data_IF_798562434883
#
_entry.id   IF_798562434883
#
_cell.length_a   1.000
_cell.length_b   1.000
_cell.length_c   1.000
_cell.angle_alpha   90.00
_cell.angle_beta   90.00
_cell.angle_gamma   90.00
#
_symmetry.space_group_name_H-M   'P 1'
#
loop_
_entity.id
_entity.type
_entity.pdbx_description
1 polymer ?
#
# COMPACT_ATOMS: atom_id res chain seq x y z
N UNK A 1 -46.58 13.81 -18.77
CA UNK A 1 -45.35 13.35 -17.74
C UNK A 1 -44.61 11.99 -18.46
N UNK A 2 -43.38 12.45 -18.67
CA UNK A 2 -42.48 10.88 -19.23
C UNK A 2 -41.00 11.03 -18.02
N UNK A 3 -40.98 9.74 -17.49
CA UNK A 3 -39.94 9.29 -17.17
C UNK A 3 -38.82 9.43 -17.70
N UNK A 4 -38.06 10.03 -18.21
CA UNK A 4 -36.48 9.87 -19.20
C UNK A 4 -35.45 9.04 -17.98
N UNK A 5 -36.11 7.54 -18.56
CA UNK A 5 -34.89 6.29 -17.93
C UNK A 5 -33.38 6.93 -18.40
N UNK A 6 -32.37 7.48 -18.12
CA UNK A 6 -30.69 7.75 -18.13
C UNK A 6 -30.11 6.22 -18.06
N UNK A 7 -29.77 6.03 -19.27
CA UNK A 7 -28.93 4.74 -19.68
C UNK A 7 -27.21 4.60 -18.69
N UNK A 8 -26.93 4.77 -18.29
CA UNK A 8 -25.54 4.84 -18.03
C UNK A 8 -24.39 4.17 -18.69
N UNK A 9 -24.17 4.66 -19.39
CA UNK A 9 -22.71 3.69 -20.37
C UNK A 9 -21.52 4.35 -19.94
N UNK A 10 -20.80 3.38 -19.32
CA UNK A 10 -19.88 3.02 -18.72
C UNK A 10 -18.50 2.91 -20.07
N UNK A 11 -17.41 4.12 -20.12
CA UNK A 11 -17.10 4.02 -20.85
C UNK A 11 -15.32 3.54 -20.22
N UNK A 12 -15.18 2.77 -20.85
CA UNK A 12 -14.00 1.77 -20.13
C UNK A 12 -12.69 2.44 -20.99
N UNK A 13 -11.78 2.66 -21.00
CA UNK A 13 -10.52 3.02 -21.77
C UNK A 13 -9.32 2.45 -21.46
N UNK A 14 -9.79 1.32 -22.76
CA UNK A 14 -8.70 0.47 -22.57
C UNK A 14 -7.08 0.74 -23.55
N UNK A 15 -6.01 0.96 -22.61
CA UNK A 15 -4.54 1.32 -23.22
C UNK A 15 -3.79 -0.09 -23.43
N UNK A 16 -3.96 0.15 -24.80
CA UNK A 16 -2.87 -1.18 -25.29
C UNK A 16 -1.86 -0.84 -25.82
N UNK A 17 -0.94 -1.23 -25.15
CA UNK A 17 0.25 -1.53 -25.08
C UNK A 17 1.07 -2.42 -26.29
N UNK A 18 1.09 -2.85 -27.15
CA UNK A 18 1.76 -3.32 -28.74
C UNK A 18 3.11 -3.97 -27.95
N UNK A 19 3.75 -4.52 -27.62
CA UNK A 19 4.57 -5.65 -27.98
C UNK A 19 5.00 -5.81 -29.69
N UNK A 20 6.08 -5.21 -30.22
CA UNK A 20 6.96 -5.82 -30.95
C UNK A 20 8.27 -6.79 -30.85
N UNK A 21 7.59 -8.15 -30.96
CA UNK A 21 8.59 -8.99 -31.11
C UNK A 21 9.86 -8.54 -32.59
N UNK A 22 10.64 -8.50 -32.42
CA UNK A 22 11.80 -8.68 -33.47
C UNK A 22 12.40 -9.79 -33.49
N UNK A 23 12.56 -10.47 -34.18
CA UNK A 23 13.37 -11.81 -34.51
C UNK A 23 14.34 -11.42 -34.98
N UNK A 24 15.95 -12.01 -34.77
CA UNK A 24 16.92 -12.04 -35.79
C UNK A 24 17.42 -13.03 -35.70
N UNK A 25 18.10 -14.34 -36.30
CA UNK A 25 18.51 -15.24 -36.72
C UNK A 25 20.32 -15.79 -36.20
N UNK A 26 20.20 -16.84 -36.02
CA UNK A 26 20.65 -17.42 -35.77
C UNK A 26 21.98 -17.32 -37.27
N UNK A 27 23.29 -17.86 -37.11
CA UNK A 27 24.06 -18.56 -37.80
C UNK A 27 25.81 -17.93 -37.13
N UNK A 28 26.61 -19.22 -37.22
CA UNK A 28 27.87 -19.20 -37.12
C UNK A 28 29.25 -19.81 -36.03
N UNK A 29 28.51 -21.51 -36.16
CA UNK A 29 30.16 -21.78 -35.36
C UNK A 29 31.40 -21.54 -35.54
N UNK A 30 32.12 -21.23 -35.86
CA UNK A 30 33.95 -21.55 -36.13
C UNK A 30 34.79 -22.22 -34.46
N UNK A 31 35.20 -23.80 -34.89
CA UNK A 31 36.39 -23.79 -34.00
C UNK A 31 37.69 -23.03 -34.14
N UNK A 32 38.28 -22.85 -33.05
CA UNK A 32 39.72 -23.18 -33.29
C UNK A 32 40.73 -23.46 -31.58
N UNK A 33 40.63 -24.57 -31.53
CA UNK A 33 41.91 -24.94 -31.51
C UNK A 33 43.25 -24.19 -30.24
N UNK A 34 43.49 -25.19 -28.92
CA UNK A 34 44.51 -25.02 -28.07
C UNK A 34 45.67 -24.96 -28.34
N UNK A 35 46.55 -24.41 -27.20
CA UNK A 35 47.96 -24.07 -27.03
C UNK A 35 47.47 -24.14 -26.14
N UNK A 36 48.72 -25.14 -25.41
CA UNK A 36 49.19 -25.53 -24.01
C UNK A 36 50.67 -24.74 -23.82
N UNK A 37 51.21 -24.98 -22.99
CA UNK A 37 52.04 -23.58 -21.72
C UNK A 37 53.47 -24.13 -21.87
N UNK A 38 54.04 -22.53 -21.72
CA UNK A 38 55.82 -22.33 -21.12
C UNK A 38 56.02 -21.97 -19.74
N UNK A 39 57.19 -22.34 -18.94
CA UNK A 39 56.91 -22.44 -17.62
C UNK A 39 57.47 -21.04 -17.07
N UNK A 40 56.98 -20.93 -16.08
CA UNK A 40 57.15 -20.02 -14.69
C UNK A 40 58.92 -19.70 -14.10
N UNK A 41 59.22 -18.38 -14.24
CA UNK A 41 60.05 -18.15 -13.39
C UNK A 41 59.95 -17.18 -12.23
N UNK A 42 60.16 -17.64 -11.07
CA UNK A 42 59.45 -16.79 -9.93
C UNK A 42 60.04 -15.65 -9.31
N UNK A 43 59.73 -15.02 -8.81
CA UNK A 43 60.18 -13.53 -7.88
C UNK A 43 59.27 -13.50 -6.31
N UNK A 44 59.85 -13.31 -5.68
CA UNK A 44 59.78 -13.47 -4.56
C UNK A 44 58.71 -12.83 -4.11
N UNK A 45 57.87 -12.78 -2.81
CA UNK A 45 56.94 -12.15 -2.83
C UNK A 45 57.56 -10.63 -1.50
N UNK A 46 56.49 -9.52 -2.14
CA UNK A 46 56.86 -8.15 -1.76
C UNK A 46 55.94 -7.99 -0.72
N UNK A 47 56.29 -7.68 0.46
CA UNK A 47 55.07 -7.72 1.48
C UNK A 47 54.24 -6.39 1.55
N UNK A 48 53.46 -6.48 1.00
CA UNK A 48 52.27 -5.52 0.99
C UNK A 48 51.48 -5.59 2.40
N UNK A 49 52.41 -3.94 3.13
CA UNK A 49 51.75 -3.64 4.66
C UNK A 49 49.73 -3.06 4.11
N UNK A 50 48.94 -3.86 4.79
CA UNK A 50 47.70 -3.64 4.99
C UNK A 50 48.01 -2.56 5.73
N UNK A 51 47.49 -0.75 5.24
CA UNK A 51 47.09 0.30 5.74
C UNK A 51 45.38 0.06 5.67
N UNK A 52 44.83 -0.73 6.76
CA UNK A 52 43.34 -0.70 7.16
C UNK A 52 43.20 0.74 7.51
N UNK A 53 42.80 1.52 6.60
CA UNK A 53 42.49 2.81 6.74
C UNK A 53 40.11 2.49 6.01
N UNK A 54 39.77 2.90 7.61
CA UNK A 54 38.10 2.56 6.91
C UNK A 54 38.31 3.82 6.04
N UNK A 55 38.09 3.17 4.17
CA UNK A 55 37.57 4.63 3.33
C UNK A 55 36.03 5.25 4.22
N UNK A 56 36.20 5.87 4.03
CA UNK A 56 35.44 7.58 4.73
C UNK A 56 34.63 7.42 3.01
N UNK A 57 33.36 7.47 2.84
CA UNK A 57 32.86 7.58 1.65
C UNK A 57 33.00 8.73 1.15
N UNK A 58 33.90 8.70 0.11
CA UNK A 58 34.35 9.71 -0.57
C UNK A 58 32.82 10.62 -0.89
N UNK A 59 32.79 11.89 -0.49
CA UNK A 59 31.65 12.98 -1.00
C UNK A 59 32.66 13.64 -2.07
N UNK A 60 32.83 12.77 -3.41
CA UNK A 60 32.95 13.42 -4.58
C UNK A 60 31.54 13.24 -5.13
N UNK A 61 30.88 14.80 -5.48
CA UNK A 61 29.83 15.19 -6.04
C UNK A 61 30.92 15.17 -7.35
N UNK A 62 30.34 14.77 -8.59
CA UNK A 62 31.19 14.62 -9.78
C UNK A 62 30.70 16.02 -10.23
N UNK A 63 31.86 16.91 -9.89
CA UNK A 63 31.78 18.35 -10.01
C UNK A 63 31.28 18.73 -11.47
N UNK A 64 31.94 17.91 -12.20
CA UNK A 64 31.90 17.96 -13.99
C UNK A 64 30.04 17.82 -14.64
N UNK A 65 29.58 16.91 -13.64
CA UNK A 65 28.22 16.71 -14.24
C UNK A 65 27.61 17.72 -13.65
N UNK A 66 27.79 18.11 -12.30
CA UNK A 66 27.16 19.21 -11.52
C UNK A 66 26.85 20.90 -12.54
N UNK A 67 28.17 21.43 -13.23
CA UNK A 67 28.46 22.30 -13.92
C UNK A 67 27.81 21.92 -14.91
N UNK A 68 27.75 20.60 -15.67
CA UNK A 68 26.86 20.29 -16.72
C UNK A 68 25.28 20.77 -16.60
N UNK A 69 25.18 20.10 -15.65
CA UNK A 69 23.20 20.57 -15.24
C UNK A 69 23.06 21.87 -14.85
N UNK A 70 24.13 23.00 -14.46
CA UNK A 70 24.38 24.19 -14.61
C UNK A 70 23.77 24.61 -15.86
N UNK A 71 25.21 24.35 -16.27
CA UNK A 71 24.94 24.82 -18.33
C UNK A 71 23.71 24.62 -18.89
N UNK A 72 22.95 23.51 -18.30
CA UNK A 72 21.74 22.86 -19.22
C UNK A 72 20.67 23.80 -18.97
N UNK A 73 20.63 24.41 -17.54
CA UNK A 73 19.69 25.08 -16.68
C UNK A 73 19.49 26.75 -17.24
N UNK A 74 21.08 27.47 -17.78
CA UNK A 74 21.63 28.62 -18.04
C UNK A 74 20.57 29.04 -19.57
N UNK A 75 21.04 27.84 -20.62
CA UNK A 75 20.45 28.06 -22.09
C UNK A 75 18.86 27.06 -22.09
N UNK A 76 18.46 26.48 -21.17
CA UNK A 76 17.08 26.24 -21.14
C UNK A 76 16.18 27.74 -20.27
N UNK A 77 16.76 28.69 -19.91
CA UNK A 77 16.04 29.93 -19.18
C UNK A 77 16.41 31.10 -20.14
N UNK A 78 17.56 31.36 -21.11
CA UNK A 78 17.67 32.20 -22.01
C UNK A 78 17.29 31.48 -23.23
N UNK A 79 16.99 30.10 -23.82
CA UNK A 79 16.89 30.01 -25.02
C UNK A 79 15.15 29.37 -25.27
N UNK A 80 14.54 28.80 -24.70
CA UNK A 80 13.55 28.39 -24.82
C UNK A 80 12.48 29.39 -25.04
N UNK A 81 11.47 28.73 -25.92
CA UNK A 81 10.69 30.14 -26.20
C UNK A 81 9.81 30.96 -25.42
N UNK A 82 9.36 30.18 -24.44
CA UNK A 82 8.87 31.20 -23.46
C UNK A 82 9.71 31.65 -22.39
N UNK A 83 9.24 32.21 -21.15
CA UNK A 83 9.69 32.71 -20.24
C UNK A 83 9.91 31.52 -19.23
N UNK A 84 10.64 30.77 -18.40
CA UNK A 84 10.76 29.69 -17.47
C UNK A 84 10.95 30.67 -16.27
N UNK A 85 10.72 29.49 -14.87
CA UNK A 85 11.18 29.84 -13.96
C UNK A 85 12.01 28.54 -13.30
N UNK A 86 12.99 29.11 -12.74
CA UNK A 86 14.57 28.83 -12.66
C UNK A 86 14.29 27.22 -11.23
N UNK A 87 13.51 28.06 -10.89
CA UNK A 87 13.10 27.10 -9.43
C UNK A 87 12.00 25.77 -9.85
N UNK A 88 11.10 25.79 -10.60
CA UNK A 88 10.67 25.14 -11.33
C UNK A 88 11.07 23.40 -12.04
N UNK A 89 12.42 24.62 -13.07
CA UNK A 89 13.36 23.59 -13.62
C UNK A 89 13.75 22.87 -12.35
N UNK A 90 14.60 23.53 -11.76
CA UNK A 90 15.53 22.31 -10.65
C UNK A 90 14.46 21.74 -9.44
N UNK A 91 13.33 22.26 -9.78
CA UNK A 91 12.10 20.80 -8.98
C UNK A 91 11.68 19.76 -9.85
N UNK A 92 11.48 20.01 -11.16
CA UNK A 92 11.51 18.92 -12.31
C UNK A 92 13.32 18.17 -12.16
N UNK A 93 13.99 18.70 -12.17
CA UNK A 93 15.38 18.30 -12.06
C UNK A 93 15.34 17.19 -11.15
N UNK A 94 15.20 17.46 -9.98
CA UNK A 94 15.19 16.71 -8.64
C UNK A 94 13.67 15.73 -8.62
N UNK A 95 12.55 16.19 -9.14
CA UNK A 95 11.66 14.98 -9.56
C UNK A 95 12.44 13.69 -10.46
N UNK A 96 13.05 14.32 -11.60
CA UNK A 96 13.14 13.30 -12.83
C UNK A 96 14.44 12.67 -11.96
N UNK A 97 15.34 13.03 -10.95
CA UNK A 97 16.33 12.24 -10.48
C UNK A 97 15.91 11.16 -9.83
N UNK A 98 14.92 11.21 -8.75
CA UNK A 98 14.08 10.53 -7.86
C UNK A 98 13.50 9.16 -8.55
N UNK A 99 12.37 10.05 -9.26
CA UNK A 99 11.53 8.80 -10.11
C UNK A 99 12.40 7.82 -11.04
N UNK A 100 13.69 8.20 -11.25
CA UNK A 100 14.35 7.29 -12.21
C UNK A 100 14.91 6.06 -11.37
N UNK A 101 14.95 6.12 -9.68
CA UNK A 101 15.63 4.80 -9.32
C UNK A 101 14.54 4.31 -9.55
N UNK A 102 13.40 4.06 -8.58
CA UNK A 102 12.47 3.30 -8.48
C UNK A 102 11.20 3.76 -8.82
N UNK A 103 9.43 2.93 -9.34
CA UNK A 103 8.21 3.61 -8.81
C UNK A 103 7.62 4.11 -7.52
N UNK A 104 8.62 4.07 -6.62
CA UNK A 104 7.88 4.55 -5.16
C UNK A 104 8.46 5.30 -4.58
N UNK A 105 10.13 5.93 -4.84
CA UNK A 105 10.68 7.16 -4.54
C UNK A 105 10.01 8.13 -5.49
N UNK A 106 9.97 9.08 -4.36
CA UNK A 106 9.47 10.60 -4.84
C UNK A 106 10.02 11.40 -4.11
N UNK A 107 10.34 12.75 -5.03
CA UNK A 107 10.30 14.16 -4.57
C UNK A 107 9.53 14.83 -3.68
N UNK A 108 9.20 15.40 -2.71
CA UNK A 108 7.30 15.54 -2.45
C UNK A 108 7.39 17.11 -1.88
N UNK A 109 6.78 17.67 -2.58
CA UNK A 109 5.91 18.85 -2.34
C UNK A 109 5.99 19.18 -1.10
N UNK A 110 5.59 20.48 -0.38
CA UNK A 110 4.88 20.75 0.70
C UNK A 110 3.33 20.27 0.65
N UNK A 111 2.53 20.15 -0.11
CA UNK A 111 1.23 19.40 -0.22
C UNK A 111 1.59 17.81 0.16
N UNK A 112 2.30 17.77 -1.13
CA UNK A 112 2.23 15.94 -1.30
C UNK A 112 2.81 15.70 0.04
N UNK A 113 3.58 16.11 1.00
CA UNK A 113 4.28 15.48 2.25
C UNK A 113 3.13 15.63 3.21
N UNK A 114 2.45 17.15 3.05
CA UNK A 114 1.66 17.18 4.15
C UNK A 114 0.23 15.89 4.02
N UNK A 115 0.03 15.43 2.70
CA UNK A 115 -1.11 14.35 2.14
C UNK A 115 -0.34 13.00 2.86
N UNK A 116 0.54 12.67 2.86
CA UNK A 116 1.75 11.54 3.72
C UNK A 116 1.43 11.54 4.80
N UNK A 117 1.84 12.89 5.61
CA UNK A 117 1.26 13.11 7.01
C UNK A 117 0.20 12.95 7.67
N UNK A 118 -1.12 13.11 6.71
CA UNK A 118 -2.40 12.91 7.18
C UNK A 118 -3.06 11.42 6.94
N UNK A 119 -2.29 10.87 5.58
CA UNK A 119 -2.71 9.42 5.65
C UNK A 119 -1.88 8.44 6.35
N UNK A 120 -0.58 9.00 6.99
CA UNK A 120 0.14 8.07 8.33
C UNK A 120 -0.87 8.28 9.63
N UNK A 121 -1.10 9.77 9.56
CA UNK A 121 -1.30 10.00 11.36
C UNK A 121 -2.65 9.38 10.98
N UNK A 122 -3.90 8.82 10.17
CA UNK A 122 -5.19 9.00 10.36
C UNK A 122 -5.69 10.48 10.53
N UNK A 123 -5.73 11.08 10.29
CA UNK A 123 -6.02 12.35 10.87
C UNK A 123 -5.90 13.53 9.97
N UNK A 124 -6.83 14.31 9.60
CA UNK A 124 -6.75 15.75 8.99
C UNK A 124 -7.10 17.06 9.83
N UNK A 125 -7.39 17.79 9.74
CA UNK A 125 -8.08 19.23 9.93
C UNK A 125 -8.88 20.37 8.69
N UNK A 126 -9.77 19.46 8.67
CA UNK A 126 -10.91 20.36 8.09
C UNK A 126 -12.48 19.96 8.35
N UNK A 127 -13.34 20.29 7.25
CA UNK A 127 -14.28 20.52 7.34
C UNK A 127 -15.56 19.06 7.89
N UNK A 128 -15.13 18.04 7.28
CA UNK A 128 -15.72 16.72 7.83
C UNK A 128 -16.39 16.61 6.48
N UNK A 129 -16.49 16.27 5.52
CA UNK A 129 -16.93 15.91 3.88
C UNK A 129 -16.37 14.95 3.55
N UNK A 130 -16.88 14.02 2.99
CA UNK A 130 -16.77 12.89 1.87
C UNK A 130 -17.00 13.40 0.31
N UNK A 131 -16.18 13.70 -0.58
CA UNK A 131 -16.53 14.35 -1.72
C UNK A 131 -16.40 13.40 -2.98
N UNK A 132 -16.84 13.29 -3.70
CA UNK A 132 -16.60 12.25 -5.80
C UNK A 132 -16.97 13.15 -6.36
N UNK A 133 -16.20 12.90 -7.30
CA UNK A 133 -16.77 13.59 -8.68
C UNK A 133 -17.55 13.35 -9.34
N UNK A 134 -19.03 13.72 -9.70
CA UNK A 134 -19.83 13.21 -11.07
C UNK A 134 -19.98 14.55 -11.66
N UNK A 135 -20.06 13.94 -12.79
CA UNK A 135 -20.49 14.42 -14.12
C UNK A 135 -20.04 15.58 -14.43
N UNK A 136 -18.62 16.01 -13.57
CA UNK A 136 -17.89 17.24 -13.90
C UNK A 136 -17.98 17.80 -13.06
N UNK A 137 -18.89 17.98 -11.60
CA UNK A 137 -19.30 18.75 -10.44
C UNK A 137 -18.88 17.38 -9.07
N UNK A 138 -18.35 18.47 -8.07
CA UNK A 138 -17.58 17.80 -6.82
C UNK A 138 -19.34 17.57 -5.94
N UNK A 139 -19.40 16.72 -5.81
CA UNK A 139 -20.66 15.82 -4.82
C UNK A 139 -20.56 15.86 -3.62
N UNK A 140 -21.07 15.83 -2.90
CA UNK A 140 -21.06 15.69 -1.12
C UNK A 140 -21.97 14.44 -1.08
N UNK A 141 -20.75 12.92 -1.08
CA UNK A 141 -21.41 11.60 -0.46
C UNK A 141 -22.03 11.52 0.88
N UNK A 142 -21.08 12.04 1.86
CA UNK A 142 -21.79 12.04 3.25
C UNK A 142 -21.02 12.68 3.74
N UNK A 143 -21.36 14.07 4.93
CA UNK A 143 -20.66 14.52 5.70
C UNK A 143 -20.78 13.40 7.09
N UNK A 144 -19.55 13.71 7.60
CA UNK A 144 -18.68 12.76 8.38
C UNK A 144 -19.52 12.64 9.83
N UNK A 145 -19.86 12.11 10.34
CA UNK A 145 -20.98 12.10 11.99
C UNK A 145 -19.91 13.01 12.93
N UNK A 146 -20.34 13.77 13.50
CA UNK A 146 -19.63 14.87 14.50
C UNK A 146 -19.33 15.72 13.89
N UNK A 147 -18.79 16.25 12.75
CA UNK A 147 -18.10 16.78 11.69
C UNK A 147 -19.14 18.54 11.79
N UNK A 148 -17.72 19.92 11.16
CA UNK A 148 -18.67 20.90 11.56
C UNK A 148 -19.74 20.65 10.58
N UNK A 149 -19.76 20.09 9.56
CA UNK A 149 -20.68 19.64 7.72
C UNK A 149 -21.88 19.22 8.78
N UNK A 150 -21.46 18.19 9.05
CA UNK A 150 -23.23 17.50 9.69
C UNK A 150 -23.97 18.28 10.95
N UNK A 151 -23.33 19.08 11.42
CA UNK A 151 -23.73 20.33 12.41
C UNK A 151 -24.27 21.28 11.46
N UNK A 152 -23.63 21.38 10.52
CA UNK A 152 -24.55 22.77 9.31
C UNK A 152 -25.34 21.81 8.76
N UNK A 153 -25.60 20.91 8.51
CA UNK A 153 -26.83 20.59 8.01
C UNK A 153 -26.62 20.15 6.62
N UNK A 154 -25.29 19.79 5.99
CA UNK A 154 -24.94 19.28 4.85
C UNK A 154 -25.20 18.18 4.48
N UNK A 155 -25.81 17.67 3.49
CA UNK A 155 -26.07 16.41 2.83
C UNK A 155 -25.55 15.29 2.04
N UNK A 156 -25.69 14.54 2.01
CA UNK A 156 -25.69 13.79 0.33
C UNK A 156 -26.37 14.49 -0.58
N UNK A 157 -25.56 14.15 -1.50
CA UNK A 157 -26.21 14.62 -3.21
C UNK A 157 -25.96 16.02 -3.00
N UNK A 158 -25.99 17.58 -1.99
CA UNK A 158 -25.27 18.52 -1.91
C UNK A 158 -24.15 19.08 -3.35
N UNK A 159 -24.07 20.11 -3.82
CA UNK A 159 -23.01 19.60 -5.42
C UNK A 159 -22.13 21.10 -4.12
N UNK A 160 -20.79 20.88 -4.29
CA UNK A 160 -20.02 22.08 -3.84
C UNK A 160 -19.67 22.79 -5.35
N UNK A 161 -20.06 24.11 -4.91
CA UNK A 161 -20.02 25.09 -6.16
C UNK A 161 -19.02 26.37 -6.16
N UNK A 162 -18.88 26.90 -4.87
CA UNK A 162 -17.66 27.93 -4.20
C UNK A 162 -17.03 27.55 -2.98
N UNK A 163 -15.89 28.02 -3.14
CA UNK A 163 -14.93 27.60 -1.40
C UNK A 163 -14.39 29.11 -1.10
N UNK A 164 -15.08 29.90 -0.13
CA UNK A 164 -14.60 30.96 0.07
C UNK A 164 -14.73 32.28 -0.64
N UNK A 165 -16.11 32.46 -1.71
CA UNK A 165 -16.56 32.76 -2.87
C UNK A 165 -16.07 32.42 -4.05
N UNK A 166 -14.87 31.48 -4.20
CA UNK A 166 -14.17 31.52 -5.27
C UNK A 166 -15.11 30.03 -6.04
N UNK A 167 -15.69 30.18 -7.37
CA UNK A 167 -15.73 28.78 -7.57
C UNK A 167 -14.87 27.46 -7.60
N UNK A 168 -15.96 25.88 -7.60
CA UNK A 168 -14.79 25.16 -7.70
C UNK A 168 -14.23 24.63 -9.23
N UNK A 169 -13.45 24.61 -9.10
CA UNK A 169 -12.36 23.74 -10.30
C UNK A 169 -13.10 22.36 -10.48
N UNK A 170 -13.94 21.72 -11.58
CA UNK A 170 -14.09 20.77 -11.77
C UNK A 170 -12.86 19.93 -12.51
N UNK A 171 -11.54 20.51 -12.33
CA UNK A 171 -10.46 19.61 -13.56
C UNK A 171 -9.90 18.72 -12.10
N UNK A 172 -10.05 19.28 -10.77
CA UNK A 172 -9.06 18.79 -9.91
C UNK A 172 -9.82 18.17 -8.46
N UNK A 173 -10.44 17.14 -8.31
CA UNK A 173 -10.86 17.33 -6.75
C UNK A 173 -10.11 17.18 -5.77
N UNK A 174 -8.62 17.02 -5.67
CA UNK A 174 -7.43 17.49 -5.10
C UNK A 174 -7.74 19.07 -4.73
N UNK A 175 -7.57 20.28 -5.76
CA UNK A 175 -7.60 21.29 -5.08
C UNK A 175 -9.01 21.40 -4.84
N UNK A 176 -10.12 21.13 -4.68
CA UNK A 176 -11.26 21.28 -3.92
C UNK A 176 -11.07 20.70 -2.34
N UNK A 177 -10.52 19.60 -2.28
CA UNK A 177 -10.58 18.78 -0.89
C UNK A 177 -8.95 19.73 -0.24
N UNK A 178 -8.20 19.86 -1.01
CA UNK A 178 -7.24 20.78 -0.23
C UNK A 178 -7.26 22.73 0.42
N UNK A 179 -8.71 22.84 -0.35
CA UNK A 179 -8.93 24.00 -0.08
C UNK A 179 -10.13 23.60 1.02
N UNK A 180 -10.63 23.22 1.44
CA UNK A 180 -11.47 22.75 2.58
C UNK A 180 -10.60 22.30 3.80
N UNK A 181 -9.70 21.40 3.21
CA UNK A 181 -8.72 21.38 4.52
C UNK A 181 -7.40 23.12 5.16
N UNK A 182 -7.40 22.51 5.78
CA UNK A 182 -6.18 24.05 6.65
C UNK A 182 -6.10 23.78 8.14
N UNK A 183 -5.71 24.74 8.74
CA UNK A 183 -5.40 25.14 10.34
C UNK A 183 -6.81 24.52 11.36
N UNK A 184 -6.44 24.11 11.70
CA UNK A 184 -7.45 23.64 13.25
C UNK A 184 -7.69 24.86 13.36
N UNK A 185 -9.12 25.43 13.98
CA UNK A 185 -9.90 26.28 14.76
C UNK A 185 -9.88 27.64 13.67
N UNK A 186 -9.74 27.36 12.26
CA UNK A 186 -9.96 28.15 11.02
C UNK A 186 -11.18 27.87 10.07
N UNK A 187 -11.64 28.70 10.04
CA UNK A 187 -13.10 28.90 8.78
C UNK A 187 -12.94 28.98 7.40
N UNK A 188 -14.01 28.18 7.01
CA UNK A 188 -14.33 28.25 5.66
C UNK A 188 -15.56 28.66 4.98
N UNK A 189 -15.99 28.86 4.40
CA UNK A 189 -17.20 29.48 3.52
C UNK A 189 -17.34 28.49 2.29
N UNK A 190 -18.53 27.21 2.48
CA UNK A 190 -18.60 26.65 1.33
C UNK A 190 -19.96 27.04 1.13
N UNK A 191 -20.23 27.24 -0.48
CA UNK A 191 -21.23 27.07 -1.47
C UNK A 191 -21.67 26.13 -1.46
N UNK A 192 -23.15 25.57 -1.23
CA UNK A 192 -23.64 24.10 -2.04
C UNK A 192 -24.99 24.78 -2.65
N UNK A 193 -25.08 23.75 -3.92
CA UNK A 193 -25.96 23.37 -4.57
C UNK A 193 -26.93 22.43 -4.15
N UNK A 194 -28.35 22.52 -3.67
CA UNK A 194 -28.74 21.44 -3.03
C UNK A 194 -30.08 21.00 -4.16
N UNK A 195 -30.45 19.82 -4.32
CA UNK A 195 -32.03 19.63 -5.42
C UNK A 195 -33.58 20.32 -4.92
N UNK A 196 -33.26 20.90 -5.61
CA UNK A 196 -34.62 22.14 -5.61
C UNK A 196 -34.29 23.77 -5.31
N UNK A 197 -33.16 23.92 -4.74
CA UNK A 197 -32.51 25.16 -4.96
C UNK A 197 -31.81 25.85 -6.10
N UNK A 198 -32.56 27.16 -6.97
CA UNK A 198 -31.75 28.03 -7.74
C UNK A 198 -30.70 28.44 -7.04
N UNK A 199 -30.76 28.45 -5.91
CA UNK A 199 -29.00 29.69 -5.75
C UNK A 199 -28.44 28.74 -4.20
N UNK A 200 -26.88 29.03 -4.64
CA UNK A 200 -26.06 28.16 -3.42
C UNK A 200 -26.40 28.41 -2.11
N UNK A 201 -26.76 27.86 -1.16
CA UNK A 201 -26.83 27.73 0.38
C UNK A 201 -25.24 28.24 0.47
N UNK A 202 -24.84 29.24 0.93
CA UNK A 202 -23.45 29.42 2.01
C UNK A 202 -23.46 29.26 3.91
N UNK A 203 -22.80 28.10 3.72
CA UNK A 203 -22.34 27.39 5.03
C UNK A 203 -21.27 28.10 5.75
N UNK A 204 -21.10 28.65 6.73
CA UNK A 204 -19.42 29.01 7.58
C UNK A 204 -18.98 27.48 8.14
N UNK A 205 -17.90 26.56 7.66
CA UNK A 205 -17.64 25.46 8.35
C UNK A 205 -16.42 25.78 8.96
N UNK A 206 -16.03 25.63 10.08
CA UNK A 206 -14.98 25.57 10.80
C UNK A 206 -14.46 23.70 10.61
N UNK A 207 -12.91 24.21 10.29
CA UNK A 207 -11.70 23.33 10.56
C UNK A 207 -11.56 22.51 11.78
N UNK A 208 -11.72 21.40 11.97
CA UNK A 208 -11.77 20.23 12.97
C UNK A 208 -10.93 19.26 12.51
N UNK A 209 -10.11 18.86 14.00
CA UNK A 209 -9.69 17.45 13.95
C UNK A 209 -10.28 16.50 12.97
N UNK A 210 -10.28 15.74 11.86
CA UNK A 210 -10.91 14.39 11.34
C UNK A 210 -10.49 13.35 11.81
N UNK A 211 -11.26 12.14 11.99
CA UNK A 211 -10.09 11.06 12.35
C UNK A 211 -10.41 10.29 10.92
N UNK A 212 -9.75 9.51 10.74
CA UNK A 212 -10.41 8.49 9.45
C UNK A 212 -10.23 7.35 10.37
N UNK A 213 -11.33 6.84 10.19
CA UNK A 213 -11.96 5.42 10.75
C UNK A 213 -11.03 4.30 9.90
N UNK A 214 -10.12 3.83 9.85
CA UNK A 214 -9.28 2.30 9.06
C UNK A 214 -9.75 1.61 9.35
N UNK A 215 -10.75 1.01 10.22
CA UNK A 215 -11.51 -0.38 10.85
C UNK A 215 -12.74 -0.13 10.94
N UNK A 216 -13.55 -1.24 10.19
CA UNK A 216 -14.67 -1.24 10.69
C UNK A 216 -14.85 -2.86 11.06
N UNK A 217 -15.90 -3.05 12.13
CA UNK A 217 -16.42 -4.21 12.31
C UNK A 217 -17.95 -4.71 12.57
N UNK A 218 -18.30 -6.07 12.13
CA UNK A 218 -19.65 -6.37 12.39
C UNK A 218 -19.23 -8.14 12.86
N UNK A 219 -20.65 -8.41 13.43
CA UNK A 219 -20.64 -10.00 13.78
C UNK A 219 -21.06 -10.72 12.75
N UNK A 220 -20.08 -11.36 11.51
CA UNK A 220 -20.71 -12.08 10.82
C UNK A 220 -21.97 -13.07 10.76
N UNK A 221 -21.56 -13.97 12.28
CA UNK A 221 -22.48 -15.29 12.25
C UNK A 221 -22.23 -15.13 13.75
N UNK A 222 -23.85 -15.98 14.89
CA UNK A 222 -23.27 -15.86 16.00
C UNK A 222 -21.96 -16.59 16.63
N UNK A 223 -21.21 -15.79 17.16
CA UNK A 223 -19.38 -16.30 17.49
C UNK A 223 -18.34 -15.91 16.63
N UNK A 224 -18.53 -15.30 15.22
CA UNK A 224 -18.17 -14.76 14.40
C UNK A 224 -17.87 -13.81 14.29
N UNK A 225 -16.60 -12.98 14.47
CA UNK A 225 -16.52 -11.34 14.03
C UNK A 225 -16.10 -11.68 12.45
N UNK A 226 -15.96 -10.57 11.73
CA UNK A 226 -15.58 -9.49 11.17
C UNK A 226 -14.82 -8.29 11.18
N UNK A 227 -13.58 -8.64 10.58
CA UNK A 227 -12.73 -7.33 10.90
C UNK A 227 -12.66 -6.95 9.42
N UNK A 228 -12.97 -5.78 8.94
CA UNK A 228 -12.16 -5.01 7.85
C UNK A 228 -11.04 -4.03 8.25
N UNK A 229 -9.94 -3.94 7.42
CA UNK A 229 -9.11 -2.91 7.72
C UNK A 229 -8.72 -2.29 6.23
N UNK A 230 -9.27 -1.30 6.10
CA UNK A 230 -9.23 -0.47 5.05
C UNK A 230 -7.76 -0.10 4.34
N UNK A 231 -7.21 0.55 5.51
CA UNK A 231 -5.40 0.85 5.15
C UNK A 231 -5.13 0.88 6.80
N UNK A 232 -3.77 1.00 6.63
CA UNK A 232 -3.02 1.39 7.71
C UNK A 232 -2.42 2.52 8.13
N UNK A 233 -3.04 3.24 9.15
CA UNK A 233 -2.73 4.43 9.79
C UNK A 233 -2.11 4.32 11.44
N UNK A 234 -1.73 5.22 11.64
CA UNK A 234 -1.20 4.94 13.57
C UNK A 234 -2.21 4.88 14.10
N UNK A 235 -3.24 4.95 14.21
CA UNK A 235 -4.04 4.49 14.88
C UNK A 235 -4.51 2.94 14.75
N UNK A 236 -4.63 2.04 13.42
CA UNK A 236 -5.30 1.08 13.55
C UNK A 236 -5.09 -0.36 14.26
N UNK A 237 -3.97 0.11 14.66
CA UNK A 237 -3.98 -1.38 15.90
C UNK A 237 -5.19 -0.98 17.05
N UNK A 238 -4.78 0.19 17.46
CA UNK A 238 -5.84 0.79 18.68
C UNK A 238 -7.41 0.52 18.44
N UNK A 239 -7.72 0.57 17.00
CA UNK A 239 -8.72 0.67 16.53
C UNK A 239 -9.54 -0.68 16.40
N UNK A 240 -8.58 -1.31 15.87
CA UNK A 240 -8.62 -3.12 15.86
C UNK A 240 -9.24 -3.60 17.01
N UNK A 241 -8.32 -3.13 17.95
CA UNK A 241 -8.39 -3.98 19.43
C UNK A 241 -9.93 -3.29 20.04
N UNK A 242 -9.97 -2.60 19.53
CA UNK A 242 -11.09 -1.31 20.40
C UNK A 242 -12.62 -2.21 19.62
N UNK A 243 -12.04 -2.25 18.13
CA UNK A 243 -13.38 -2.87 17.77
C UNK A 243 -13.78 -4.88 17.79
N UNK A 244 -12.37 -5.63 18.51
CA UNK A 244 -12.32 -6.42 18.51
C UNK A 244 -13.12 -6.76 19.76
N UNK A 245 -12.92 -5.93 20.95
CA UNK A 245 -13.64 -5.88 22.61
C UNK A 245 -15.30 -5.52 21.55
N UNK A 246 -15.26 -4.86 21.04
CA UNK A 246 -17.22 -4.24 20.87
C UNK A 246 -17.78 -5.69 20.52
N UNK A 247 -17.16 -6.04 19.24
CA UNK A 247 -17.38 -7.65 19.57
C UNK A 247 -17.87 -8.94 19.75
N UNK A 248 -16.83 -8.99 21.33
CA UNK A 248 -17.06 -9.69 22.53
C UNK A 248 -17.82 -9.19 22.95
N UNK A 249 -18.46 -7.69 23.41
CA UNK A 249 -19.50 -7.27 23.97
C UNK A 249 -20.72 -8.05 23.52
N UNK A 250 -20.84 -7.66 22.13
CA UNK A 250 -21.96 -7.78 21.95
C UNK A 250 -22.45 -8.68 21.66
N UNK A 251 -21.11 -9.83 21.13
CA UNK A 251 -21.49 -11.46 20.94
C UNK A 251 -21.76 -12.07 22.93
N UNK A 252 -21.40 -11.50 23.67
CA UNK A 252 -22.08 -12.29 25.08
C UNK A 252 -20.76 -12.94 25.34
N UNK A 253 -19.61 -13.34 24.95
CA UNK A 253 -18.97 -14.40 24.84
C UNK A 253 -17.62 -14.11 23.60
N UNK A 254 -16.29 -15.14 24.56
CA UNK A 254 -15.32 -15.24 23.50
C UNK A 254 -15.74 -15.44 22.14
N UNK A 255 -15.01 -14.96 21.12
CA UNK A 255 -15.21 -15.43 20.07
C UNK A 255 -14.55 -16.96 19.47
N UNK A 256 -15.16 -17.27 18.43
CA UNK A 256 -15.03 -18.74 17.99
C UNK A 256 -14.13 -18.49 16.81
N UNK A 257 -14.19 -17.42 16.26
CA UNK A 257 -13.31 -17.49 15.14
C UNK A 257 -13.60 -16.05 14.31
N UNK A 258 -12.51 -15.55 13.78
CA UNK A 258 -12.49 -14.59 13.43
C UNK A 258 -12.00 -14.11 11.78
N UNK A 259 -13.00 -13.56 10.91
CA UNK A 259 -12.57 -13.48 9.65
C UNK A 259 -11.64 -11.72 9.81
N UNK A 260 -10.52 -11.75 9.32
CA UNK A 260 -9.71 -10.28 9.27
C UNK A 260 -10.03 -10.13 7.53
N UNK A 261 -10.62 -9.17 7.26
CA UNK A 261 -10.65 -8.33 5.73
C UNK A 261 -9.73 -7.51 5.29
N UNK A 262 -8.68 -8.16 4.14
CA UNK A 262 -7.11 -7.18 4.01
C UNK A 262 -7.50 -7.43 2.59
N UNK A 263 -8.68 -7.22 1.56
CA UNK A 263 -9.11 -6.94 0.60
C UNK A 263 -9.04 -5.63 0.15
N UNK A 264 -8.24 -5.26 -0.82
CA UNK A 264 -7.66 -4.05 -1.61
C UNK A 264 -7.39 -2.53 -0.45
N UNK A 265 -6.44 -3.79 0.51
CA UNK A 265 -5.64 -3.12 1.13
C UNK A 265 -4.54 -2.48 1.01
N UNK A 266 -4.04 -1.25 0.41
CA UNK A 266 -2.82 -0.93 -0.07
C UNK A 266 -2.09 -0.85 0.61
N UNK A 267 -1.59 -0.92 1.88
CA UNK A 267 -0.74 -1.13 3.26
C UNK A 267 -1.11 0.48 3.82
N UNK A 268 0.06 0.89 3.99
CA UNK A 268 0.23 2.06 5.24
C UNK A 268 1.18 2.27 5.78
N UNK A 269 0.80 2.64 7.27
CA UNK A 269 2.04 2.47 8.53
C UNK A 269 2.76 0.98 9.04
N UNK A 270 3.96 0.88 8.79
CA UNK A 270 4.34 -0.72 9.42
C UNK A 270 4.28 -0.84 10.87
N UNK A 271 4.20 0.73 11.71
CA UNK A 271 4.16 0.25 12.64
C UNK A 271 2.25 -0.15 13.04
N UNK A 272 1.55 0.28 12.51
CA UNK A 272 0.39 0.13 12.91
C UNK A 272 0.23 -2.00 12.06
N UNK A 273 0.66 -2.31 11.23
CA UNK A 273 0.75 -3.58 10.79
C UNK A 273 1.32 -4.17 11.94
N UNK A 274 2.51 -4.25 12.45
CA UNK A 274 3.10 -4.76 13.42
C UNK A 274 2.16 -5.02 14.09
N UNK A 275 1.26 -4.03 14.80
CA UNK A 275 0.82 -3.83 16.21
C UNK A 275 -0.34 -4.75 15.73
N UNK A 276 -0.90 -5.16 14.24
CA UNK A 276 -2.20 -5.79 14.58
C UNK A 276 -1.81 -6.93 14.12
N UNK A 277 -0.34 -7.20 13.49
CA UNK A 277 -0.28 -8.84 13.90
C UNK A 277 0.12 -9.08 15.12
N UNK A 278 0.25 -7.97 15.50
CA UNK A 278 1.33 -8.50 17.36
C UNK A 278 -0.07 -9.06 18.35
N UNK A 279 -1.18 -8.41 17.44
CA UNK A 279 -2.29 -8.64 18.33
C UNK A 279 -3.12 -10.06 18.49
N UNK A 280 -2.43 -10.92 17.11
CA UNK A 280 -2.62 -12.23 17.48
C UNK A 280 -1.53 -13.11 17.67
N UNK A 281 -0.33 -12.73 17.81
CA UNK A 281 0.60 -13.78 17.92
C UNK A 281 1.12 -13.74 19.53
N UNK A 282 2.39 -14.65 19.91
CA UNK A 282 2.73 -14.72 21.26
C UNK A 282 4.22 -14.12 21.56
N UNK A 283 4.68 -14.44 19.97
CA UNK A 283 5.95 -14.48 19.76
C UNK A 283 6.61 -15.00 18.84
N UNK A 284 8.18 -14.54 18.38
CA UNK A 284 8.71 -14.49 17.09
C UNK A 284 8.60 -13.80 16.20
N UNK A 285 9.57 -13.32 14.84
CA UNK A 285 9.43 -12.27 13.88
C UNK A 285 8.32 -12.23 13.38
N UNK A 286 7.50 -10.80 13.72
CA UNK A 286 6.95 -10.77 12.63
C UNK A 286 6.99 -10.17 11.15
N UNK A 287 7.97 -9.36 11.25
CA UNK A 287 8.77 -8.67 10.21
C UNK A 287 10.53 -8.39 9.92
N UNK A 288 11.34 -8.70 9.26
CA UNK A 288 12.77 -8.13 9.09
C UNK A 288 12.37 -7.31 7.72
N UNK A 289 13.72 -6.67 7.72
CA UNK A 289 13.78 -5.65 6.37
C UNK A 289 15.46 -5.73 5.94
N UNK A 290 16.17 -5.66 4.94
CA UNK A 290 17.10 -5.32 4.90
C UNK A 290 17.69 -4.20 3.80
N UNK A 291 18.35 -3.12 4.04
CA UNK A 291 18.39 -2.28 3.59
C UNK A 291 20.41 -1.84 3.01
N UNK A 292 20.55 -0.91 2.56
CA UNK A 292 22.02 -0.55 2.52
C UNK A 292 23.01 -0.04 4.21
N UNK A 293 22.41 0.50 4.63
CA UNK A 293 22.35 1.34 5.75
C UNK A 293 22.28 0.23 7.37
N UNK A 294 22.95 0.58 8.23
CA UNK A 294 22.74 0.34 9.25
C UNK A 294 20.88 0.64 9.93
N UNK A 295 20.79 1.74 9.78
CA UNK A 295 19.39 1.91 10.13
C UNK A 295 18.31 1.65 9.78
N UNK A 296 18.65 0.96 8.25
CA UNK A 296 18.14 0.21 7.05
C UNK A 296 17.59 -0.86 7.30
N UNK A 297 18.42 -1.54 8.39
CA UNK A 297 17.62 -3.39 8.92
C UNK A 297 17.60 -3.25 10.41
N UNK A 298 16.54 -4.01 10.16
CA UNK A 298 15.63 -3.90 11.58
C UNK A 298 14.79 -5.09 11.52
N UNK A 299 14.70 -5.74 12.28
CA UNK A 299 13.31 -6.86 12.72
C UNK A 299 12.42 -6.36 13.97
N UNK A 300 11.54 -6.84 13.65
CA UNK A 300 9.80 -6.52 14.98
C UNK A 300 9.72 -8.02 14.93
N UNK A 301 9.39 -8.10 16.32
CA UNK A 301 9.07 -9.48 17.28
C UNK A 301 7.92 -9.43 17.73
N UNK A 302 7.04 -10.42 18.19
CA UNK A 302 5.23 -10.19 18.48
C UNK A 302 6.05 -10.09 19.98
N UNK A 303 4.72 -9.54 21.04
CA UNK A 303 5.35 -9.98 21.89
C UNK A 303 3.91 -10.99 22.44
N UNK A 304 4.20 -11.26 24.16
CA UNK A 304 2.91 -12.16 24.31
C UNK A 304 1.81 -11.34 24.66
N UNK A 305 0.51 -11.76 23.65
CA UNK A 305 -0.55 -11.96 24.12
C UNK A 305 -1.35 -11.57 22.60
N UNK A 306 -2.21 -13.28 22.59
CA UNK A 306 -3.25 -13.65 21.61
C UNK A 306 -4.69 -12.85 22.19
N UNK A 307 -5.32 -12.23 21.26
CA UNK A 307 -6.64 -11.47 21.51
C UNK A 307 -7.64 -12.28 21.32
N UNK A 308 -7.53 -13.14 20.53
CA UNK A 308 -8.50 -13.98 20.56
C UNK A 308 -8.23 -15.82 20.87
N UNK A 309 -6.60 -15.70 21.86
CA UNK A 309 -6.98 -16.91 22.93
C UNK A 309 -6.38 -18.35 22.10
N UNK A 310 -6.36 -17.92 20.95
CA UNK A 310 -6.27 -19.10 19.74
C UNK A 310 -7.54 -19.06 19.23
N UNK A 311 -8.55 -18.83 19.25
CA UNK A 311 -9.34 -19.27 18.02
C UNK A 311 -9.13 -18.17 16.67
N UNK A 312 -9.45 -19.56 15.87
CA UNK A 312 -9.01 -19.67 14.23
C UNK A 312 -9.17 -18.42 13.34
N UNK A 313 -8.62 -18.17 12.66
CA UNK A 313 -8.27 -16.76 11.69
C UNK A 313 -8.53 -17.30 10.70
N UNK A 314 -9.77 -16.73 9.35
CA UNK A 314 -9.12 -16.26 8.35
C UNK A 314 -8.96 -15.19 7.71
N UNK A 315 -8.12 -15.21 7.06
CA UNK A 315 -7.50 -13.50 6.79
C UNK A 315 -8.08 -13.46 5.18
N UNK A 316 -8.84 -12.36 4.74
CA UNK A 316 -9.04 -12.78 3.17
C UNK A 316 -8.27 -11.33 2.79
N UNK A 317 -7.64 -11.90 1.65
CA UNK A 317 -6.32 -11.06 0.89
C UNK A 317 -6.72 -11.26 -0.45
N UNK A 318 -6.63 -10.19 -1.50
CA UNK A 318 -6.48 -10.03 -2.96
C UNK A 318 -5.46 -9.32 -3.95
N UNK A 319 -5.60 -9.03 -5.25
CA UNK A 319 -4.33 -8.38 -5.62
C UNK A 319 -4.13 -7.11 -5.32
N UNK A 320 -5.37 -6.21 -4.63
CA UNK A 320 -5.44 -4.98 -4.00
C UNK A 320 -4.50 -5.05 -2.50
N UNK A 321 -4.15 -6.26 -2.33
CA UNK A 321 -3.53 -6.51 -1.12
C UNK A 321 -2.18 -5.98 -0.70
N UNK A 322 -1.47 -5.20 -0.47
CA UNK A 322 0.13 -4.80 -0.63
C UNK A 322 0.78 -3.99 0.97
N UNK A 323 1.72 -4.33 0.83
CA UNK A 323 2.84 -3.53 1.40
C UNK A 323 2.31 -4.15 2.83
N UNK A 324 1.80 -3.22 3.79
CA UNK A 324 1.84 -3.28 5.49
C UNK A 324 0.74 -4.60 5.69
N UNK A 325 -0.48 -4.78 4.65
CA UNK A 325 -1.40 -5.61 4.48
C UNK A 325 -0.46 -6.96 4.47
N UNK A 326 0.48 -6.97 3.37
CA UNK A 326 1.04 -7.91 3.35
C UNK A 326 2.19 -8.60 4.66
N UNK A 327 2.60 -7.21 5.33
CA UNK A 327 3.12 -7.92 6.56
C UNK A 327 2.01 -8.71 7.19
N UNK A 328 1.00 -8.24 7.70
CA UNK A 328 -0.02 -9.26 8.51
C UNK A 328 -0.36 -10.12 7.71
N UNK A 329 -0.27 -10.29 6.41
CA UNK A 329 -0.93 -11.72 6.03
C UNK A 329 0.35 -13.11 6.00
N UNK A 330 1.39 -12.20 5.85
CA UNK A 330 3.06 -13.17 5.53
C UNK A 330 3.11 -13.48 7.09
N UNK A 331 3.14 -12.71 7.67
CA UNK A 331 3.38 -12.82 9.31
C UNK A 331 2.48 -13.77 10.48
N UNK A 332 1.13 -14.21 9.80
CA UNK A 332 -0.19 -14.75 10.10
C UNK A 332 0.32 -16.47 9.77
N UNK A 333 0.55 -16.36 8.17
CA UNK A 333 0.54 -17.69 7.83
C UNK A 333 1.67 -17.96 8.18
N UNK A 334 2.70 -17.60 8.42
CA UNK A 334 4.05 -18.36 8.32
C UNK A 334 4.14 -18.51 9.79
N UNK A 335 3.77 -18.04 10.66
CA UNK A 335 3.54 -18.41 12.06
C UNK A 335 2.10 -19.56 12.30
N UNK A 336 1.65 -20.24 11.34
CA UNK A 336 0.10 -20.73 11.14
C UNK A 336 -1.05 -20.49 11.70
N UNK A 337 -1.03 -19.34 12.36
CA UNK A 337 -1.76 -18.08 13.45
C UNK A 337 -2.78 -18.21 12.38
N UNK A 338 -3.24 -17.97 10.59
CA UNK A 338 -4.01 -17.83 10.19
C UNK A 338 -4.25 -18.84 8.97
N UNK A 339 -5.02 -18.86 8.57
CA UNK A 339 -5.63 -19.51 7.09
C UNK A 339 -5.71 -18.24 6.06
N UNK A 340 -4.80 -18.20 5.19
CA UNK A 340 -5.02 -16.97 4.09
C UNK A 340 -5.96 -17.75 2.89
N UNK A 341 -7.40 -16.60 2.72
CA UNK A 341 -8.28 -17.06 1.65
C UNK A 341 -8.28 -16.10 0.67
N UNK A 342 -8.38 -16.43 -0.53
CA UNK A 342 -8.74 -15.34 -2.05
C UNK A 342 -7.54 -15.62 -2.91
N UNK A 343 -7.47 -14.48 -3.28
CA UNK A 343 -5.76 -14.33 -4.17
C UNK A 343 -4.49 -13.92 -3.95
N UNK A 344 -3.59 -14.58 -4.52
CA UNK A 344 -1.90 -13.37 -4.27
C UNK A 344 -1.83 -12.28 -4.64
N UNK A 345 -1.52 -11.71 -3.23
CA UNK A 345 -1.32 -10.17 -2.99
C UNK A 345 -0.27 -9.96 -4.21
N UNK A 346 -0.60 -8.20 -4.00
CA UNK A 346 0.03 -7.12 -4.76
C UNK A 346 1.65 -7.61 -4.93
N UNK A 347 2.23 -8.00 -3.84
CA UNK A 347 3.80 -8.43 -4.05
C UNK A 347 4.56 -6.41 -4.04
N UNK A 348 4.08 -6.18 -3.19
CA UNK A 348 5.25 -4.34 -3.03
C UNK A 348 6.11 -4.79 -1.40
N UNK A 349 6.86 -5.17 -1.88
CA UNK A 349 8.10 -6.19 -0.56
C UNK A 349 9.33 -4.59 -0.45
N UNK A 350 9.15 -3.67 -0.41
CA UNK A 350 10.00 -2.75 -0.25
C UNK A 350 9.29 -1.21 0.98
N UNK A 351 10.31 -0.83 1.15
CA UNK A 351 10.00 -0.12 2.26
C UNK A 351 10.78 1.24 1.89
N UNK A 352 9.60 2.31 2.33
CA UNK A 352 9.62 3.45 1.85
C UNK A 352 10.05 4.63 2.72
N UNK A 353 11.50 5.21 3.04
CA UNK A 353 11.28 6.54 4.35
C UNK A 353 10.96 7.49 3.76
N UNK A 354 10.26 8.35 4.67
CA UNK A 354 10.53 9.97 4.33
C UNK A 354 10.85 10.64 4.87
N UNK A 355 11.86 11.56 4.61
CA UNK A 355 13.20 12.31 4.96
C UNK A 355 12.77 13.65 4.82
N UNK A 356 12.24 14.24 5.92
CA UNK A 356 11.95 15.85 5.85
C UNK A 356 13.26 16.40 5.18
N UNK A 357 13.03 17.55 4.11
CA UNK A 357 13.30 18.76 4.28
C UNK A 357 13.10 19.97 4.25
N UNK A 358 13.83 20.57 3.92
CA UNK A 358 13.76 22.47 4.56
C UNK A 358 12.45 22.72 3.26
N UNK A 359 11.85 23.56 3.87
CA UNK A 359 10.49 24.39 3.39
C UNK A 359 9.42 23.59 3.29
N UNK A 360 8.98 22.76 4.40
CA UNK A 360 8.41 21.82 4.13
C UNK A 360 7.94 20.30 3.02
N UNK A 361 8.87 20.17 2.62
CA UNK A 361 9.34 19.38 1.35
C UNK A 361 10.10 17.77 2.12
N UNK A 362 10.15 16.86 1.14
CA UNK A 362 10.46 15.70 1.94
C UNK A 362 10.80 14.88 0.40
N UNK A 363 11.55 14.07 0.82
CA UNK A 363 12.03 12.59 0.25
C UNK A 363 11.64 11.52 0.84
N UNK A 364 11.07 10.45 -0.25
CA UNK A 364 10.67 9.70 -0.05
C UNK A 364 11.26 8.64 -0.73
N UNK A 365 12.29 7.38 -0.09
CA UNK A 365 12.57 7.13 -1.00
C UNK A 365 12.78 5.19 -0.31
N UNK A 366 13.19 4.12 -1.44
CA UNK A 366 12.78 2.89 -1.40
C UNK A 366 14.36 2.81 -0.21
N UNK A 367 14.37 2.38 1.04
CA UNK A 367 15.50 1.94 1.72
C UNK A 367 15.94 0.37 1.98
N UNK A 368 14.74 -0.06 2.00
CA UNK A 368 14.79 -1.63 2.18
C UNK A 368 13.58 -2.74 1.61
N UNK A 369 14.24 -3.80 1.82
CA UNK A 369 13.07 -4.90 1.25
C UNK A 369 12.91 -5.49 2.48
N UNK A 370 11.59 -6.05 2.62
CA UNK A 370 10.51 -7.00 3.52
C UNK A 370 10.86 -8.12 3.34
N UNK A 371 11.13 -8.93 4.12
CA UNK A 371 11.10 -10.10 4.38
C UNK A 371 9.84 -10.74 5.10
N UNK A 372 9.35 -11.79 5.19
CA UNK A 372 8.32 -12.65 6.03
C UNK A 372 9.21 -13.35 7.38
N UNK A 373 8.61 -14.06 8.42
CA UNK A 373 8.99 -14.57 9.30
C UNK A 373 10.05 -15.87 8.71
N UNK A 374 9.69 -16.02 7.89
CA UNK A 374 10.22 -17.09 7.31
C UNK A 374 11.32 -16.91 5.99
N UNK A 375 11.68 -15.86 5.97
CA UNK A 375 12.76 -15.28 5.59
C UNK A 375 12.84 -14.92 4.19
N UNK A 376 11.22 -14.88 3.28
CA UNK A 376 10.92 -15.21 2.36
C UNK A 376 11.00 -13.52 1.62
N UNK A 377 11.45 -12.66 0.27
CA UNK A 377 10.78 -11.56 0.46
C UNK A 377 9.70 -11.56 -0.73
N UNK A 378 8.61 -10.85 -0.12
CA UNK A 378 7.38 -10.66 -0.58
C UNK A 378 7.36 -9.66 -2.26
N UNK A 379 8.88 -9.15 -2.15
CA UNK A 379 8.91 -8.19 -3.62
C UNK A 379 8.72 -8.48 -4.68
N UNK A 380 7.73 -8.02 -5.46
CA UNK A 380 7.39 -8.41 -6.79
C UNK A 380 6.55 -10.06 -7.06
N UNK A 381 6.42 -10.42 -5.44
CA UNK A 381 6.08 -12.08 -5.73
C UNK A 381 4.73 -12.34 -5.11
N UNK A 382 4.69 -11.25 -4.49
CA UNK A 382 3.05 -11.44 -3.04
C UNK A 382 3.27 -12.60 -2.21
N UNK A 383 2.21 -13.12 -1.50
CA UNK A 383 1.96 -13.93 -0.68
C UNK A 383 0.79 -14.71 -1.35
N UNK A 384 0.79 -15.98 -1.62
CA UNK A 384 -0.34 -17.14 -1.92
C UNK A 384 -1.17 -17.45 -1.24
N UNK A 385 -2.54 -17.17 -1.35
CA UNK A 385 -3.77 -17.64 -0.21
C UNK A 385 -2.90 -19.05 0.23
N UNK A 386 -4.07 -19.74 1.13
CA UNK A 386 -3.60 -21.38 1.37
C UNK A 386 -4.89 -22.02 0.65
N UNK A 387 -6.37 -21.19 0.63
CA UNK A 387 -7.29 -21.34 0.22
C UNK A 387 -7.70 -20.29 -1.58
N UNK A 388 -7.52 -21.13 -2.11
CA UNK A 388 -8.17 -20.08 -3.54
C UNK A 388 -9.11 -19.49 -3.87
N UNK A 389 -9.52 -18.55 -3.88
CA UNK A 389 -10.67 -18.40 -4.41
C UNK A 389 -10.74 -17.84 -5.92
N UNK A 390 -12.06 -18.33 -6.76
CA UNK A 390 -11.94 -17.83 -7.92
C UNK A 390 -11.93 -16.48 -8.29
N UNK A 391 -11.79 -16.00 -9.54
CA UNK A 391 -11.91 -14.36 -9.80
C UNK A 391 -13.12 -13.63 -9.20
N UNK A 392 -12.77 -12.30 -8.14
CA UNK A 392 -13.81 -11.70 -7.57
C UNK A 392 -15.53 -11.83 -8.78
N UNK A 393 -15.98 -12.55 -8.08
CA UNK A 393 -17.64 -12.83 -8.76
C UNK A 393 -17.81 -11.18 -9.23
N UNK A 394 -17.90 -11.32 -10.66
CA UNK A 394 -18.57 -9.83 -11.74
C UNK A 394 -19.60 -9.49 -9.90
N UNK A 395 -19.77 -7.95 -9.59
CA UNK A 395 -20.48 -7.37 -8.95
C UNK A 395 -22.44 -7.64 -9.29
N UNK A 396 -23.23 -8.48 -8.37
CA UNK A 396 -24.08 -8.71 -8.87
C UNK A 396 -25.02 -7.93 -9.77
N UNK A 397 -25.24 -8.21 -10.53
CA UNK A 397 -26.42 -7.61 -11.82
C UNK A 397 -27.77 -6.63 -11.12
N UNK A 398 -27.97 -7.08 -9.63
CA UNK A 398 -28.68 -6.20 -8.73
C UNK A 398 -27.59 -5.89 -7.46
N UNK A 399 -27.66 -5.06 -6.80
CA UNK A 399 -26.58 -4.87 -5.72
C UNK A 399 -27.82 -5.36 -4.50
N UNK A 400 -27.00 -5.95 -3.53
CA UNK A 400 -28.10 -6.26 -2.40
C UNK A 400 -28.55 -5.47 -2.10
N UNK A 401 -30.04 -5.18 -1.66
CA UNK A 401 -30.24 -4.25 -0.34
C UNK A 401 -29.54 -3.31 0.26
N UNK A 402 -29.75 -1.94 0.47
CA UNK A 402 -29.18 -1.56 1.99
C UNK A 402 -29.50 -2.13 2.94
N UNK A 403 -28.38 -2.96 3.86
CA UNK A 403 -28.92 -3.47 5.16
C UNK A 403 -28.87 -5.05 5.20
N UNK A 404 -28.79 -5.35 4.09
CA UNK A 404 -28.29 -7.01 3.64
C UNK A 404 -27.62 -7.14 4.97
N UNK A 405 -28.07 -8.33 5.42
CA UNK A 405 -26.51 -9.53 6.34
C UNK A 405 -25.60 -9.53 5.47
N UNK A 406 -24.65 -9.24 6.55
CA UNK A 406 -23.15 -9.64 5.50
C UNK A 406 -22.74 -10.82 4.67
N UNK A 407 -23.10 -11.79 5.13
CA UNK A 407 -23.30 -13.29 4.68
C UNK A 407 -23.69 -13.60 3.20
N UNK A 408 -25.05 -12.56 3.05
CA UNK A 408 -25.59 -12.34 1.73
C UNK A 408 -25.26 -11.50 0.58
N UNK A 409 -24.52 -10.43 1.41
CA UNK A 409 -23.76 -9.23 0.56
C UNK A 409 -22.23 -9.82 0.11
N UNK A 410 -21.82 -10.76 0.58
CA UNK A 410 -20.16 -11.24 0.43
C UNK A 410 -20.34 -12.70 0.58
N UNK A 411 -20.08 -13.31 -0.49
CA UNK A 411 -19.87 -14.66 -0.99
C UNK A 411 -18.84 -15.37 -0.27
N UNK A 412 -17.79 -14.49 -0.29
CA UNK A 412 -16.32 -14.95 0.38
C UNK A 412 -16.13 -14.86 1.85
N UNK A 413 -16.87 -13.80 2.21
CA UNK A 413 -16.69 -13.98 3.75
C UNK A 413 -17.76 -14.79 4.78
N UNK A 414 -18.68 -15.34 3.62
CA UNK A 414 -19.69 -16.28 3.40
C UNK A 414 -19.10 -17.98 3.55
N UNK A 415 -17.98 -18.16 2.79
CA UNK A 415 -17.20 -19.08 2.72
C UNK A 415 -15.90 -18.61 3.85
N UNK A 416 -15.76 -17.56 4.01
CA UNK A 416 -14.48 -17.85 5.36
C UNK A 416 -15.02 -18.23 6.36
N UNK A 417 -16.16 -17.96 6.98
CA UNK A 417 -17.26 -18.15 8.00
C UNK A 417 -17.44 -19.37 8.14
N UNK A 418 -17.48 -20.42 7.03
CA UNK A 418 -17.57 -21.69 6.72
C UNK A 418 -16.72 -22.32 7.33
N UNK A 419 -15.44 -22.33 6.76
CA UNK A 419 -14.21 -22.64 6.69
C UNK A 419 -13.94 -22.36 8.46
N UNK A 420 -13.82 -21.20 8.80
CA UNK A 420 -13.78 -21.21 10.56
C UNK A 420 -14.74 -22.18 10.94
N UNK A 421 -16.11 -22.54 11.03
CA UNK A 421 -16.42 -23.46 11.29
C UNK A 421 -15.81 -24.84 11.52
N UNK A 422 -15.64 -25.32 10.23
CA UNK A 422 -14.82 -26.75 9.90
C UNK A 422 -14.20 -26.57 8.88
N UNK A 423 -12.76 -26.06 9.75
CA UNK A 423 -11.52 -26.13 9.13
C UNK A 423 -11.14 -27.29 8.22
N UNK A 424 -10.77 -27.20 7.31
CA UNK A 424 -10.21 -28.01 5.86
C UNK A 424 -8.58 -28.24 6.74
N UNK A 425 -8.29 -29.18 6.83
CA UNK A 425 -7.09 -29.17 7.45
C UNK A 425 -5.67 -29.24 6.35
N UNK A 426 -5.23 -28.43 6.86
CA UNK A 426 -4.09 -27.92 5.74
C UNK A 426 -3.71 -28.55 4.97
N UNK A 427 -4.13 -28.91 3.47
CA UNK A 427 -3.70 -30.14 2.59
C UNK A 427 -2.13 -29.83 3.06
N UNK A 428 -1.38 -31.00 3.31
CA UNK A 428 -0.07 -31.39 2.89
C UNK A 428 -0.16 -31.67 1.57
N UNK A 429 -0.44 -30.49 0.98
CA UNK A 429 0.98 -31.12 -0.27
C UNK A 429 2.09 -31.58 0.04
N UNK A 430 1.66 -33.13 0.16
CA UNK A 430 3.25 -33.98 0.18
C UNK A 430 3.87 -33.69 -0.71
N UNK A 431 4.69 -32.63 -1.39
CA UNK A 431 5.74 -32.85 -1.77
C UNK A 431 6.54 -33.93 -2.05
N UNK A 432 5.47 -34.83 -3.02
CA UNK A 432 6.84 -36.25 -2.91
C UNK A 432 8.01 -36.30 -3.48
N UNK A 433 8.99 -36.20 -2.43
CA UNK A 433 10.13 -35.83 -2.47
C UNK A 433 10.51 -37.55 -3.20
N UNK A 434 10.68 -37.54 -4.39
CA UNK A 434 11.22 -38.01 -5.42
C UNK A 434 12.47 -38.24 -4.81
N UNK A 435 12.52 -39.42 -4.24
CA UNK A 435 13.94 -40.41 -4.00
C UNK A 435 15.08 -40.28 -4.94
N UNK A 436 15.98 -39.58 -5.15
CA UNK A 436 16.46 -40.03 -6.48
C UNK A 436 17.64 -41.24 -6.26
N UNK A 437 17.69 -42.36 -7.56
CA UNK A 437 18.18 -43.03 -7.37
C UNK A 437 19.61 -43.06 -6.75
N UNK A 438 19.48 -44.22 -5.95
CA UNK A 438 21.00 -44.22 -5.06
C UNK A 438 21.93 -44.49 -6.48
N UNK A 439 22.93 -44.09 -6.57
CA UNK A 439 24.45 -44.37 -7.00
C UNK A 439 24.75 -45.25 -6.55
N UNK A 440 24.74 -46.74 -7.08
CA UNK A 440 25.18 -48.29 -6.57
C UNK A 440 26.97 -47.91 -7.09
N UNK A 441 27.57 -47.75 -6.32
CA UNK A 441 28.99 -47.51 -6.69
C UNK A 441 29.44 -49.60 -6.90
N UNK A 442 30.78 -49.22 -7.97
CA UNK A 442 31.03 -50.94 -8.87
C UNK A 442 32.00 -51.31 -7.50
N UNK A 443 31.87 -52.71 -7.38
CA UNK A 443 32.64 -53.22 -6.38
C UNK A 443 33.93 -53.37 -7.40
N UNK A 444 34.89 -52.98 -6.29
CA UNK A 444 36.51 -53.60 -7.15
C UNK A 444 36.32 -55.07 -6.66
N UNK A 445 37.07 -55.55 -7.50
CA UNK A 445 37.48 -56.88 -7.52
C UNK A 445 39.22 -56.29 -6.89
N UNK A 446 39.08 -57.08 -6.55
CA UNK A 446 41.18 -57.48 -5.70
C UNK A 446 41.17 -59.31 -6.98
N UNK A 447 42.06 -59.54 -7.73
CA UNK A 447 43.03 -60.32 -7.62
C UNK A 447 44.32 -59.73 -8.93
#
# INVERSE_FOLDING_TARGET
MSMKTRKITTLALGVSIGLSLGWVGCLGADEARAADPAPAQGQAPAQAQASDQPSSPDQNVPWQDARLLAEVLERVEREYVEPVDDHQLLQAAIRGMVSSLDPYSAYLDGDEYDDIKISSSGEYSGVGIEVSMEDGEVVVVAPLDGSSAAAAGIRSGDVIATIDGVPVNTTTLADTIGRMRGKEGTSVKVGILREGSTEPIIVTLKRTRVELHSVSSEMAAPGYGYVRIAEFSDNTGEEMTKQLHALRTKNGAPLKGLVLDLRNNPGGVLEAAVAVADAFLNSGVIVSAKGRTAESKFEMNATPGDELNGAPIVVLVNGGSASAAEIVAGALKDHHRATLMGRTTFGKGSVQTVMPLDHGRALKLTTSLYYTPSGVSINHRGIAPDIETERDPAPPAVPPPAGAPLLERDPEVKRAVQELKTPTAPGHTAVSARAAPACTAPASARD
#
